data_IF_242252584614
#
_entry.id   IF_242252584614
#
_cell.length_a   1.000
_cell.length_b   1.000
_cell.length_c   1.000
_cell.angle_alpha   90.00
_cell.angle_beta   90.00
_cell.angle_gamma   90.00
#
_symmetry.space_group_name_H-M   'P 1'
#
loop_
_entity.id
_entity.type
_entity.pdbx_description
1 polymer ?
#
# COMPACT_ATOMS: atom_id res chain seq x y z
N UNK A 1 7.48 -1.85 -1.74
CA UNK A 1 9.00 -2.58 -0.78
C UNK A 1 8.39 -3.95 0.07
N UNK A 2 9.04 -4.75 -1.06
CA UNK A 2 8.37 -6.22 -0.19
C UNK A 2 9.63 -6.74 1.18
N UNK A 3 8.88 -6.51 2.14
CA UNK A 3 9.66 -6.93 3.71
C UNK A 3 9.03 -8.11 4.09
N UNK A 4 9.62 -9.57 4.16
CA UNK A 4 9.31 -10.47 4.82
C UNK A 4 8.26 -10.04 6.36
N UNK A 5 7.31 -11.08 6.78
CA UNK A 5 6.41 -10.83 7.41
C UNK A 5 7.34 -11.14 9.50
N UNK A 6 8.56 -11.96 8.89
CA UNK A 6 9.68 -12.53 10.07
C UNK A 6 10.95 -11.98 9.96
N UNK A 7 10.74 -10.51 8.82
CA UNK A 7 12.57 -9.97 8.70
C UNK A 7 13.13 -9.50 10.00
N UNK A 8 12.01 -9.06 10.99
CA UNK A 8 12.90 -8.77 12.62
C UNK A 8 12.19 -9.30 13.27
N UNK A 9 12.79 -9.71 14.46
CA UNK A 9 12.98 -10.77 15.66
C UNK A 9 11.91 -10.13 16.53
N UNK A 10 12.32 -8.53 17.09
CA UNK A 10 11.28 -8.41 17.45
C UNK A 10 11.02 -6.33 16.98
N UNK A 11 10.89 -6.21 15.94
CA UNK A 11 9.50 -5.60 15.35
C UNK A 11 8.68 -6.08 14.44
N UNK A 12 7.19 -6.28 15.06
CA UNK A 12 6.08 -6.71 14.40
C UNK A 12 5.94 -5.91 13.47
N UNK A 13 5.04 -6.55 12.90
CA UNK A 13 3.95 -5.84 11.55
C UNK A 13 2.80 -4.87 11.85
N UNK A 14 2.65 -3.76 11.61
CA UNK A 14 1.79 -2.81 12.42
C UNK A 14 -0.04 -3.17 11.82
N UNK A 15 -0.94 -3.00 12.90
CA UNK A 15 -1.89 -3.32 13.03
C UNK A 15 -2.94 -2.67 13.14
N UNK A 16 -2.46 -1.15 13.21
CA UNK A 16 -3.21 0.28 13.33
C UNK A 16 -2.81 1.30 12.84
N UNK A 17 -3.35 2.28 12.34
CA UNK A 17 -2.79 3.55 12.16
C UNK A 17 -1.45 4.06 13.10
N UNK A 18 -1.58 3.82 14.26
CA UNK A 18 -1.21 4.97 15.19
C UNK A 18 -0.19 3.94 15.86
N UNK A 19 -0.19 2.68 16.02
CA UNK A 19 0.98 1.68 16.48
C UNK A 19 2.59 2.43 15.98
N UNK A 20 3.24 2.64 17.06
CA UNK A 20 4.86 2.60 16.95
C UNK A 20 5.59 1.54 17.28
N UNK A 21 6.52 1.16 17.08
CA UNK A 21 7.65 -0.16 17.29
C UNK A 21 7.22 -1.15 16.54
N UNK A 22 6.43 -0.59 15.29
CA UNK A 22 5.87 -1.66 14.63
C UNK A 22 6.41 -1.33 12.47
N UNK A 23 6.57 -2.40 11.82
CA UNK A 23 6.89 -1.96 10.37
C UNK A 23 5.73 -2.06 9.75
N UNK A 24 5.61 -1.36 8.45
CA UNK A 24 5.08 -1.46 7.45
C UNK A 24 5.48 -2.10 6.08
N UNK A 25 4.69 -2.76 5.20
CA UNK A 25 5.19 -3.15 3.98
C UNK A 25 4.16 -3.51 3.54
N UNK A 26 4.22 -3.35 1.79
CA UNK A 26 2.92 -4.27 1.02
C UNK A 26 4.29 -3.79 -0.64
N UNK A 27 3.47 -4.79 -1.27
CA UNK A 27 3.79 -4.71 -2.81
C UNK A 27 2.21 -4.95 -3.46
N UNK A 28 2.36 -4.02 -4.46
CA UNK A 28 0.92 -3.73 -5.38
C UNK A 28 0.63 -4.61 -6.37
N UNK A 29 -0.12 -5.03 -6.56
CA UNK A 29 -0.76 -5.68 -7.93
C UNK A 29 -1.85 -5.29 -8.31
N UNK A 30 -2.44 -5.33 -9.59
CA UNK A 30 -3.83 -4.82 -10.21
C UNK A 30 -4.69 -6.60 -9.68
N UNK A 31 -5.98 -6.04 -9.64
CA UNK A 31 -6.69 -7.55 -9.24
C UNK A 31 -7.12 -8.85 -9.77
N UNK A 32 -6.37 -8.00 -11.35
CA UNK A 32 -6.57 -9.63 -12.32
C UNK A 32 -5.25 -9.99 -12.13
N UNK A 33 -4.14 -9.90 -11.47
CA UNK A 33 -2.40 -10.40 -11.45
C UNK A 33 -2.74 -11.66 -11.14
N UNK A 34 -2.44 -12.49 -12.25
CA UNK A 34 -2.03 -14.03 -12.02
C UNK A 34 -0.67 -13.63 -12.04
N UNK A 35 0.10 -14.43 -10.91
CA UNK A 35 1.59 -14.88 -11.04
C UNK A 35 1.79 -15.91 -11.85
N UNK A 36 2.83 -16.32 -12.80
CA UNK A 36 3.54 -17.21 -13.09
C UNK A 36 4.23 -18.46 -12.23
N UNK A 37 4.29 -19.60 -12.33
CA UNK A 37 5.14 -20.43 -11.20
C UNK A 37 5.80 -19.69 -11.33
N UNK A 38 6.77 -19.61 -10.11
CA UNK A 38 8.14 -18.99 -10.62
C UNK A 38 8.72 -17.48 -10.21
N UNK A 39 7.24 -16.41 -10.88
CA UNK A 39 7.44 -15.49 -10.94
C UNK A 39 8.55 -14.34 -9.46
N UNK A 40 9.18 -14.12 -9.71
CA UNK A 40 10.15 -13.57 -8.92
C UNK A 40 9.59 -12.78 -7.84
N UNK A 41 8.70 -11.79 -8.28
CA UNK A 41 7.70 -10.81 -7.36
C UNK A 41 7.07 -11.65 -6.31
N UNK A 42 6.92 -12.60 -6.43
CA UNK A 42 5.61 -13.49 -5.32
C UNK A 42 5.74 -14.44 -4.55
N UNK A 43 6.88 -14.20 -4.08
CA UNK A 43 7.57 -14.45 -2.72
C UNK A 43 6.55 -14.44 -1.41
N UNK A 44 6.33 -15.56 -1.07
CA UNK A 44 5.13 -16.06 0.24
C UNK A 44 5.97 -15.24 1.16
N UNK A 45 5.08 -15.08 2.16
CA UNK A 45 5.70 -14.53 3.65
C UNK A 45 5.68 -13.10 3.65
N UNK A 46 5.18 -12.25 3.11
CA UNK A 46 5.69 -10.83 2.57
C UNK A 46 4.73 -10.47 3.70
N UNK A 47 4.67 -9.38 4.97
CA UNK A 47 4.13 -8.33 5.43
C UNK A 47 3.25 -7.33 4.37
N UNK A 48 1.98 -7.39 4.40
CA UNK A 48 0.92 -6.33 4.12
C UNK A 48 -0.13 -5.69 5.01
N UNK A 49 0.70 -4.35 4.78
CA UNK A 49 -0.27 -3.44 5.47
C UNK A 49 -1.12 -2.59 4.46
N UNK A 50 -2.77 -2.77 4.33
CA UNK A 50 -3.32 -1.88 3.35
C UNK A 50 -3.20 -0.01 4.06
N UNK A 51 -2.76 0.39 3.23
CA UNK A 51 -2.28 2.10 3.14
C UNK A 51 -3.58 2.67 3.38
N UNK A 52 -4.75 2.28 2.90
CA UNK A 52 -6.27 2.87 2.79
C UNK A 52 -6.85 2.84 4.53
N UNK A 53 -6.16 1.61 5.09
CA UNK A 53 -6.92 1.30 6.66
C UNK A 53 -6.18 1.53 7.45
N UNK A 54 -4.50 0.94 7.24
CA UNK A 54 -3.64 0.96 8.41
C UNK A 54 -3.49 -0.25 8.94
N UNK A 55 -4.42 -0.93 8.48
CA UNK A 55 -4.66 -2.86 9.12
C UNK A 55 -4.29 -3.84 8.27
N UNK A 56 -3.89 -5.07 8.73
CA UNK A 56 -3.73 -6.44 8.21
C UNK A 56 -4.72 -7.18 7.45
N UNK A 57 -6.35 -6.58 7.44
CA UNK A 57 -7.23 -7.44 7.77
C UNK A 57 -7.67 -7.45 5.62
N UNK A 58 -8.10 -8.19 5.35
CA UNK A 58 -8.55 -9.09 3.72
C UNK A 58 -9.43 -8.11 3.71
N UNK A 59 -9.97 -6.93 4.09
CA UNK A 59 -10.94 -6.26 3.57
C UNK A 59 -10.89 -5.83 2.42
N UNK A 60 -11.97 -5.59 1.63
CA UNK A 60 -11.86 -4.44 0.48
C UNK A 60 -12.22 -3.33 1.21
N UNK A 61 -11.29 -2.25 1.07
CA UNK A 61 -11.28 -0.79 1.19
C UNK A 61 -11.32 -0.24 -0.51
N UNK A 62 -12.50 0.65 -0.12
CA UNK A 62 -13.23 1.16 -1.47
C UNK A 62 -11.93 2.30 -1.84
N UNK A 63 -12.50 2.99 -2.83
CA UNK A 63 -11.18 3.89 -3.33
C UNK A 63 -11.06 5.23 -2.83
N UNK A 64 -12.49 5.72 -2.42
CA UNK A 64 -12.79 6.58 -1.40
C UNK A 64 -12.10 7.02 -0.14
N UNK A 65 -11.46 5.84 0.39
CA UNK A 65 -10.49 6.28 1.13
C UNK A 65 -8.78 5.98 0.49
N UNK A 66 -8.89 6.46 -0.26
CA UNK A 66 -7.61 6.74 -0.85
C UNK A 66 -7.38 8.69 -1.19
N UNK A 67 -6.92 9.40 -0.70
CA UNK A 67 -6.79 10.56 -0.33
C UNK A 67 -5.80 11.12 -1.39
N UNK A 68 -5.29 10.36 -2.21
CA UNK A 68 -4.27 11.21 -3.15
C UNK A 68 -2.88 10.49 -3.43
N UNK A 69 -3.23 9.27 -4.83
CA UNK A 69 -2.30 9.13 -5.60
C UNK A 69 -1.32 9.74 -6.87
N UNK A 70 0.23 10.05 -6.48
CA UNK A 70 0.89 10.73 -7.64
C UNK A 70 1.19 10.81 -8.70
N UNK A 71 0.59 11.27 -10.03
CA UNK A 71 1.00 10.11 -11.29
C UNK A 71 2.37 10.96 -11.89
N UNK A 72 2.39 10.80 -13.24
CA UNK A 72 3.43 11.62 -14.08
C UNK A 72 3.46 12.60 -14.37
N UNK A 73 2.36 13.44 -14.34
CA UNK A 73 2.46 14.94 -14.50
C UNK A 73 2.21 15.63 -12.42
N UNK A 74 3.26 16.15 -12.54
CA UNK A 74 3.33 16.26 -10.99
C UNK A 74 2.52 17.26 -10.44
N UNK A 75 2.88 18.57 -11.86
CA UNK A 75 2.26 19.83 -11.35
C UNK A 75 0.70 19.50 -11.29
N UNK A 76 -0.22 18.30 -11.37
CA UNK A 76 -1.49 18.01 -11.47
C UNK A 76 -2.11 18.06 -10.02
N UNK A 77 -0.70 18.03 -8.96
CA UNK A 77 -0.76 17.08 -7.73
C UNK A 77 -1.52 15.84 -7.37
N UNK A 78 -1.84 15.44 -6.21
CA UNK A 78 -2.55 14.27 -5.95
C UNK A 78 -3.77 13.91 -6.68
N UNK A 79 -4.32 12.60 -6.67
CA UNK A 79 -5.32 12.22 -7.41
C UNK A 79 -6.30 11.28 -6.08
N UNK A 80 -7.10 11.52 -5.74
CA UNK A 80 -8.18 11.18 -4.80
C UNK A 80 -8.78 10.13 -5.91
N UNK A 81 -9.43 9.05 -4.89
CA UNK A 81 -10.29 7.67 -5.74
C UNK A 81 -9.40 7.07 -6.62
N UNK A 82 -7.92 7.17 -6.55
CA UNK A 82 -7.06 6.56 -7.78
C UNK A 82 -7.20 4.83 -7.85
N UNK A 83 -7.25 4.49 -6.65
CA UNK A 83 -7.09 3.24 -6.82
C UNK A 83 -7.99 2.48 -5.25
N UNK A 84 -8.98 1.52 -5.60
CA UNK A 84 -8.98 0.73 -4.01
C UNK A 84 -8.02 -0.08 -3.72
N UNK A 85 -8.15 -1.18 -2.42
CA UNK A 85 -7.27 -2.24 -2.31
C UNK A 85 -7.95 -2.85 -1.22
N UNK A 86 -7.50 -3.98 -1.63
CA UNK A 86 -7.60 -5.76 -0.78
C UNK A 86 -6.16 -5.76 0.04
N UNK A 87 -6.32 -7.03 0.78
CA UNK A 87 -5.00 -7.56 0.60
C UNK A 87 -5.32 -9.03 0.00
N UNK A 88 -4.62 -9.87 -0.72
CA UNK A 88 -5.05 -11.17 -0.85
C UNK A 88 -3.43 -11.78 -0.89
N UNK A 89 -3.11 -12.26 0.31
CA UNK A 89 -1.86 -13.45 0.57
C UNK A 89 -1.40 -12.97 0.99
N UNK A 90 -0.01 -12.88 0.60
CA UNK A 90 1.05 -11.99 0.50
C UNK A 90 1.14 -11.00 -0.37
N UNK A 91 -0.22 -9.76 -0.53
CA UNK A 91 0.08 -9.20 -1.80
C UNK A 91 -1.08 -8.11 -1.61
N UNK A 92 -0.89 -6.87 -2.34
CA UNK A 92 -1.68 -5.67 -1.72
C UNK A 92 -2.10 -5.69 -3.30
N UNK A 93 -3.74 -6.00 -3.74
CA UNK A 93 -3.97 -5.82 -5.20
C UNK A 93 -5.05 -5.12 -4.82
N UNK A 94 -4.71 -4.11 -6.16
CA UNK A 94 -5.79 -2.77 -6.35
C UNK A 94 -6.47 -2.96 -7.84
N UNK A 95 -7.85 -1.82 -7.52
CA UNK A 95 -8.56 -1.83 -9.07
C UNK A 95 -7.57 -0.67 -10.12
N UNK A 96 -7.53 -1.12 -11.31
CA UNK A 96 -6.60 -0.19 -12.12
C UNK A 96 -6.69 1.49 -11.96
N UNK A 97 -6.08 1.94 -11.70
CA UNK A 97 -5.58 3.70 -11.55
C UNK A 97 -6.25 3.85 -12.82
N UNK A 98 -7.47 4.97 -12.56
CA UNK A 98 -7.87 5.90 -13.89
C UNK A 98 -6.65 6.62 -14.26
N UNK A 99 -6.89 7.53 -15.38
CA UNK A 99 -6.30 8.44 -15.52
C UNK A 99 -6.29 8.36 -17.39
N UNK A 100 -5.87 10.10 -17.76
CA UNK A 100 -5.77 10.00 -19.33
C UNK A 100 -4.70 9.15 -20.13
N UNK A 101 -5.82 7.92 -20.77
CA UNK A 101 -4.61 7.36 -21.56
C UNK A 101 -4.71 6.02 -20.56
N UNK A 102 -5.28 6.01 -19.45
CA UNK A 102 -5.04 4.42 -19.13
C UNK A 102 -5.74 3.46 -19.84
N UNK A 103 -6.49 3.22 -20.22
CA UNK A 103 -6.48 1.81 -21.54
C UNK A 103 -5.49 1.11 -22.08
N UNK A 104 -4.10 2.62 -22.59
CA UNK A 104 -3.04 1.56 -23.13
C UNK A 104 -2.21 1.24 -21.43
N UNK A 105 -2.41 1.31 -20.70
CA UNK A 105 -2.09 1.44 -19.17
C UNK A 105 -2.23 -0.64 -18.94
N UNK A 106 -1.27 -1.52 -19.71
CA UNK A 106 -1.39 -2.58 -19.47
C UNK A 106 -0.44 -3.49 -18.21
N UNK A 107 0.03 -2.82 -17.44
CA UNK A 107 0.93 -3.45 -16.26
C UNK A 107 -0.20 -3.88 -15.64
N UNK A 108 0.62 -4.91 -15.00
CA UNK A 108 -0.04 -5.70 -14.11
C UNK A 108 0.55 -5.93 -12.30
N UNK A 109 1.83 -5.87 -12.35
CA UNK A 109 2.91 -5.36 -11.54
C UNK A 109 2.57 -3.60 -11.27
N UNK A 110 2.18 -3.66 -10.13
CA UNK A 110 2.41 -2.24 -9.62
C UNK A 110 3.15 -1.73 -8.79
N UNK A 111 4.48 -2.85 -7.88
CA UNK A 111 5.29 -2.27 -6.84
C UNK A 111 6.27 -1.44 -7.20
N UNK A 112 6.43 -0.90 -8.57
CA UNK A 112 7.09 0.39 -8.76
C UNK A 112 6.34 1.48 -8.52
N UNK A 113 5.16 1.52 -8.16
CA UNK A 113 3.85 2.33 -8.27
C UNK A 113 4.03 2.41 -6.39
N UNK A 114 4.49 2.01 -5.73
CA UNK A 114 3.62 1.51 -4.35
C UNK A 114 3.65 2.90 -3.62
N UNK A 115 4.69 3.84 -3.72
CA UNK A 115 4.35 5.24 -3.04
C UNK A 115 3.40 6.11 -3.42
N UNK A 116 3.59 6.02 -5.45
CA UNK A 116 2.76 7.00 -6.17
C UNK A 116 1.51 6.71 -5.85
N UNK A 117 0.82 5.45 -5.69
CA UNK A 117 -0.60 5.22 -5.57
C UNK A 117 -1.51 5.47 -4.18
N UNK A 118 -0.54 5.99 -3.42
CA UNK A 118 -1.33 5.71 -1.78
C UNK A 118 -0.63 6.88 -1.37
N UNK A 119 0.32 7.95 -1.94
CA UNK A 119 1.20 8.91 -1.71
C UNK A 119 0.76 10.18 -0.42
N UNK A 120 -0.99 10.28 -0.70
CA UNK A 120 -1.69 11.17 0.57
C UNK A 120 -1.56 10.70 1.57
N UNK A 121 -1.77 9.30 1.47
CA UNK A 121 -2.21 7.92 2.54
C UNK A 121 -1.10 7.91 3.49
N UNK A 122 0.17 7.84 2.62
CA UNK A 122 1.59 7.86 3.57
C UNK A 122 1.93 8.72 4.37
N UNK A 123 1.72 10.13 3.45
CA UNK A 123 2.14 11.46 4.33
C UNK A 123 1.23 11.54 5.25
N UNK A 124 0.35 11.14 5.28
CA UNK A 124 -0.56 11.64 6.53
C UNK A 124 -0.78 10.99 8.27
N UNK A 125 -0.20 9.86 7.58
CA UNK A 125 0.04 8.63 8.56
C UNK A 125 1.28 8.48 9.18
N UNK A 126 2.43 9.11 8.44
CA UNK A 126 3.92 9.35 8.70
C UNK A 126 3.52 10.50 9.86
N UNK A 127 2.90 11.29 9.71
CA UNK A 127 2.54 12.35 10.77
C UNK A 127 1.96 11.84 11.79
N UNK A 128 0.66 11.23 11.69
CA UNK A 128 -0.10 9.98 12.85
C UNK A 128 0.93 9.68 13.37
N UNK A 129 2.13 8.93 13.10
CA UNK A 129 2.34 8.08 13.60
C UNK A 129 3.77 8.70 14.49
N UNK A 130 4.31 9.81 13.95
CA UNK A 130 4.71 10.63 14.90
C UNK A 130 4.43 11.53 15.85
N UNK A 131 3.50 11.91 15.94
CA UNK A 131 2.34 12.37 16.64
C UNK A 131 1.92 11.14 17.79
N UNK A 132 1.65 9.83 17.80
CA UNK A 132 1.47 8.91 18.24
C UNK A 132 2.72 8.36 19.54
N UNK A 133 4.10 8.92 18.63
CA UNK A 133 4.99 8.49 19.53
C UNK A 133 5.67 9.20 20.26
N UNK A 134 5.21 10.89 20.05
CA UNK A 134 5.43 11.76 20.89
C UNK A 134 4.67 12.02 21.88
N UNK A 135 3.52 11.91 21.55
CA UNK A 135 2.36 12.11 22.97
C UNK A 135 2.21 10.72 23.80
N UNK A 136 2.75 9.31 23.32
CA UNK A 136 2.25 8.19 24.02
C UNK A 136 3.08 8.10 25.18
N UNK A 137 4.84 8.88 25.23
CA UNK A 137 5.60 8.51 26.34
C UNK A 137 4.92 9.33 27.90
N UNK A 138 3.47 10.06 26.96
CA UNK A 138 3.09 10.95 28.83
C UNK A 138 2.24 9.14 29.52
#
# INVERSE_FOLDING_TARGET
>A
MPVSADAYATIPVCQNATQTGCFVSWRTYREDFEPRPGYRDTVENIAVVNPLTWTTRPEVADASLNKGGVLLNFNKGPKPDLVSAEIRGAGLFTSKPRFFGDIFFRTKNYHIGDYNLFYVNVRENAVERVNAFVNGDQ
#
